data_IF_378308826083
#
_entry.id   IF_378308826083
#
_cell.length_a   1.000
_cell.length_b   1.000
_cell.length_c   1.000
_cell.angle_alpha   90.00
_cell.angle_beta   90.00
_cell.angle_gamma   90.00
#
_symmetry.space_group_name_H-M   'P 1'
#
loop_
_entity.id
_entity.type
_entity.pdbx_description
1 polymer ?
#
# COMPACT_ATOMS: atom_id res chain seq x y z
N UNK A 1 11.95 58.65 -40.72
CA UNK A 1 10.70 57.48 -40.49
C UNK A 1 11.83 56.12 -39.77
N UNK A 2 12.29 55.96 -40.32
CA UNK A 2 13.67 54.72 -40.26
C UNK A 2 13.78 54.54 -38.45
N UNK A 3 14.56 55.65 -37.99
CA UNK A 3 14.94 56.00 -36.61
C UNK A 3 13.94 56.13 -35.31
N UNK A 4 12.71 56.22 -35.55
CA UNK A 4 11.29 56.36 -34.95
C UNK A 4 10.80 55.02 -34.49
N UNK A 5 10.91 54.17 -35.79
CA UNK A 5 10.34 52.48 -35.84
C UNK A 5 11.48 51.76 -34.63
N UNK A 6 12.38 51.76 -35.28
CA UNK A 6 13.39 50.63 -34.34
C UNK A 6 13.97 51.64 -32.77
N UNK A 7 13.70 53.12 -32.21
CA UNK A 7 13.41 53.27 -31.49
C UNK A 7 11.54 52.09 -30.49
N UNK A 8 11.00 52.37 -31.48
CA UNK A 8 9.44 52.14 -30.92
C UNK A 8 9.66 50.54 -30.45
N UNK A 9 10.07 49.83 -31.26
CA UNK A 9 10.41 48.41 -31.32
C UNK A 9 11.49 48.17 -30.00
N UNK A 10 12.72 49.09 -29.47
CA UNK A 10 13.57 48.60 -28.29
C UNK A 10 12.84 49.23 -27.48
N UNK A 11 11.45 49.84 -27.35
CA UNK A 11 11.18 50.13 -25.76
C UNK A 11 9.60 49.35 -25.64
N UNK A 12 9.01 48.54 -26.81
CA UNK A 12 8.13 47.51 -26.83
C UNK A 12 8.81 46.64 -26.61
N UNK A 13 10.00 45.94 -26.83
CA UNK A 13 11.03 44.56 -26.69
C UNK A 13 11.04 44.58 -24.78
N UNK A 14 11.46 45.96 -23.92
CA UNK A 14 12.03 45.95 -22.91
C UNK A 14 10.54 46.13 -22.09
N UNK A 15 9.51 46.85 -22.13
CA UNK A 15 8.39 46.99 -22.02
C UNK A 15 8.33 45.42 -21.73
N UNK A 16 8.07 44.41 -22.70
CA UNK A 16 7.43 43.26 -22.76
C UNK A 16 8.17 42.22 -21.93
N UNK A 17 9.50 42.66 -21.78
CA UNK A 17 10.50 42.17 -21.13
C UNK A 17 10.19 41.95 -19.83
N UNK A 18 10.33 43.29 -19.03
CA UNK A 18 10.04 43.75 -18.04
C UNK A 18 8.22 43.60 -17.85
N UNK A 19 7.07 43.17 -18.09
CA UNK A 19 6.14 42.95 -18.20
C UNK A 19 6.02 40.57 -17.78
N UNK A 20 6.80 40.47 -18.68
CA UNK A 20 6.63 38.79 -18.48
C UNK A 20 7.75 38.58 -17.33
N UNK A 21 8.84 39.00 -16.64
CA UNK A 21 9.46 39.11 -15.71
C UNK A 21 8.78 39.57 -14.51
N UNK A 22 8.31 40.22 -14.18
CA UNK A 22 7.13 40.61 -13.45
C UNK A 22 6.33 39.42 -13.29
N UNK A 23 5.45 38.56 -14.35
CA UNK A 23 4.22 37.72 -14.64
C UNK A 23 5.09 36.92 -14.03
N UNK A 24 6.72 36.17 -14.42
CA UNK A 24 7.19 35.02 -13.35
C UNK A 24 7.14 35.41 -12.36
N UNK A 25 7.71 36.54 -11.41
CA UNK A 25 7.75 36.87 -10.33
C UNK A 25 6.78 36.76 -9.18
N UNK A 26 5.38 37.74 -9.94
CA UNK A 26 4.02 37.12 -9.27
C UNK A 26 3.53 35.38 -9.67
N UNK A 27 3.63 34.44 -10.39
CA UNK A 27 3.21 33.45 -9.97
C UNK A 27 4.41 32.51 -9.40
N UNK A 28 5.62 32.60 -9.27
CA UNK A 28 6.18 32.23 -8.20
C UNK A 28 6.15 32.21 -6.58
N UNK A 29 5.39 33.90 -6.65
CA UNK A 29 5.05 34.41 -4.95
C UNK A 29 3.57 33.83 -4.69
N UNK A 30 3.16 33.49 -6.08
CA UNK A 30 1.75 32.82 -5.47
C UNK A 30 1.79 31.32 -5.21
N UNK A 31 2.85 30.67 -6.08
CA UNK A 31 3.16 29.46 -5.46
C UNK A 31 4.06 29.05 -4.90
N UNK A 32 4.54 30.09 -4.09
CA UNK A 32 5.63 29.94 -2.73
C UNK A 32 4.60 30.02 -1.56
N UNK A 33 3.65 31.14 -1.91
CA UNK A 33 2.52 31.36 -1.00
C UNK A 33 1.45 30.28 -0.32
N UNK A 34 1.69 29.60 -1.56
CA UNK A 34 0.32 28.63 -1.81
C UNK A 34 1.08 27.30 -0.99
N UNK A 35 2.48 26.61 -1.27
CA UNK A 35 3.39 26.27 -0.92
C UNK A 35 3.73 26.22 0.71
N UNK A 36 4.10 27.47 1.31
CA UNK A 36 4.09 28.38 2.75
C UNK A 36 2.73 27.45 3.55
N UNK A 37 1.37 27.81 3.21
CA UNK A 37 0.37 27.56 3.73
C UNK A 37 0.05 26.30 3.70
N UNK A 38 0.42 25.77 2.90
CA UNK A 38 0.16 24.01 3.52
C UNK A 38 1.70 23.78 3.71
N UNK A 39 2.69 24.21 4.33
CA UNK A 39 3.90 23.48 5.02
C UNK A 39 3.39 24.35 6.80
N UNK A 40 2.46 25.57 6.47
CA UNK A 40 2.18 26.12 7.72
C UNK A 40 1.18 25.12 8.56
N UNK A 41 0.19 24.78 8.07
CA UNK A 41 -1.39 23.83 7.52
C UNK A 41 -0.24 22.34 8.38
N UNK A 42 0.72 21.98 8.07
CA UNK A 42 1.72 20.64 8.76
C UNK A 42 2.41 20.86 9.57
N UNK A 43 2.95 21.81 9.90
CA UNK A 43 3.91 22.38 10.85
C UNK A 43 2.95 22.18 12.53
N UNK A 44 1.90 23.18 11.88
CA UNK A 44 0.66 23.39 13.31
C UNK A 44 0.26 22.19 13.91
N UNK A 45 0.00 21.19 13.11
CA UNK A 45 -0.55 20.00 13.37
C UNK A 45 0.77 19.10 13.56
N UNK A 46 1.59 19.16 13.41
CA UNK A 46 3.04 18.16 13.83
C UNK A 46 3.17 18.74 15.46
N UNK A 47 3.10 20.14 15.94
CA UNK A 47 3.43 20.91 16.97
C UNK A 47 2.45 21.12 18.01
N UNK A 48 0.69 20.94 17.81
CA UNK A 48 0.23 20.64 18.48
C UNK A 48 0.03 19.13 19.33
N UNK A 49 -0.05 18.22 18.33
CA UNK A 49 0.50 16.51 18.51
C UNK A 49 1.20 16.19 19.36
N UNK A 50 2.81 16.72 19.27
CA UNK A 50 4.19 16.90 20.61
C UNK A 50 3.41 17.09 22.03
N UNK A 51 2.55 18.06 22.12
CA UNK A 51 2.08 19.01 23.27
C UNK A 51 1.26 18.05 23.83
N UNK A 52 0.39 17.18 23.13
CA UNK A 52 -0.65 16.23 23.71
C UNK A 52 -0.51 14.83 24.55
N UNK A 53 0.90 14.55 24.50
CA UNK A 53 2.00 13.34 24.59
C UNK A 53 2.28 13.28 26.51
N UNK A 54 2.31 13.82 27.30
CA UNK A 54 2.46 13.69 28.81
C UNK A 54 1.59 13.17 29.54
N UNK A 55 2.16 11.92 30.35
CA UNK A 55 1.60 11.32 31.28
C UNK A 55 0.44 11.90 32.00
N UNK A 56 -0.76 11.22 31.91
CA UNK A 56 -1.44 12.08 33.15
C UNK A 56 -1.26 10.74 34.52
N UNK A 57 -0.27 11.24 35.62
CA UNK A 57 -0.30 10.01 36.85
C UNK A 57 -1.75 10.81 37.66
N UNK A 58 -2.48 9.75 38.30
CA UNK A 58 -3.03 9.83 39.17
C UNK A 58 -4.41 8.68 39.62
N UNK A 59 -4.05 8.32 40.59
CA UNK A 59 -4.71 7.01 41.67
C UNK A 59 -6.70 6.85 41.21
N UNK A 60 -7.02 5.68 41.45
CA UNK A 60 -8.32 6.02 41.53
C UNK A 60 -9.64 6.29 42.95
N UNK A 61 -10.51 6.97 42.89
CA UNK A 61 -11.62 6.91 43.79
C UNK A 61 -12.40 6.60 43.05
N UNK A 62 -13.53 5.95 43.36
CA UNK A 62 -15.01 4.78 42.88
C UNK A 62 -16.05 6.55 43.40
N UNK A 63 -17.18 6.69 41.85
CA UNK A 63 -17.88 7.52 41.64
C UNK A 63 -18.96 7.12 42.43
N UNK A 64 -19.72 7.76 43.35
CA UNK A 64 -20.62 8.25 44.09
C UNK A 64 -22.35 8.22 43.01
N UNK A 65 -22.95 7.17 43.66
CA UNK A 65 -24.38 7.24 42.96
C UNK A 65 -25.22 8.57 42.84
N UNK A 66 -25.52 9.03 41.36
CA UNK A 66 -26.94 10.09 41.19
C UNK A 66 -27.53 9.79 40.21
N UNK A 67 -28.91 9.77 40.37
CA UNK A 67 -29.52 9.32 39.68
C UNK A 67 -30.45 9.73 38.49
N UNK A 68 -30.43 9.00 37.28
CA UNK A 68 -30.65 9.74 35.99
C UNK A 68 -32.40 9.40 35.79
N UNK A 69 -32.95 10.73 35.98
CA UNK A 69 -34.03 11.45 35.34
C UNK A 69 -34.03 11.17 33.88
N UNK A 70 -34.75 10.30 33.29
CA UNK A 70 -35.01 10.24 31.89
C UNK A 70 -36.07 11.46 31.28
N UNK A 71 -35.36 12.00 30.80
CA UNK A 71 -35.95 13.06 29.90
C UNK A 71 -35.94 12.99 28.34
N UNK A 72 -36.60 12.00 27.66
CA UNK A 72 -36.85 11.81 27.08
C UNK A 72 -37.01 13.51 25.14
N UNK A 73 -35.63 13.27 24.74
CA UNK A 73 -35.96 13.91 23.67
C UNK A 73 -35.22 13.91 22.60
N UNK A 74 -35.43 13.08 21.04
CA UNK A 74 -34.38 13.04 20.71
C UNK A 74 -33.79 13.63 19.90
N UNK A 75 -32.27 13.93 20.31
CA UNK A 75 -31.27 14.47 19.44
C UNK A 75 -31.18 14.07 17.81
N UNK A 76 -31.13 14.63 17.43
CA UNK A 76 -31.17 14.73 15.68
C UNK A 76 -29.37 13.72 15.78
N UNK A 77 -29.42 12.74 15.36
CA UNK A 77 -28.52 12.12 14.72
C UNK A 77 -28.64 12.82 13.36
N UNK A 78 -27.20 13.75 12.97
CA UNK A 78 -27.02 14.41 12.22
C UNK A 78 -26.29 13.30 10.90
N UNK A 79 -27.39 12.82 10.11
CA UNK A 79 -27.14 11.98 9.02
C UNK A 79 -26.32 12.88 7.97
N UNK A 80 -24.73 12.02 7.90
CA UNK A 80 -24.02 12.80 6.58
C UNK A 80 -24.85 11.76 5.93
N UNK A 81 -25.81 12.94 4.61
CA UNK A 81 -26.40 12.39 3.61
C UNK A 81 -25.50 12.67 2.30
N UNK A 82 -25.54 11.18 1.97
CA UNK A 82 -25.04 10.66 0.32
C UNK A 82 -24.31 11.72 -0.55
N UNK A 83 -23.12 11.44 -0.31
CA UNK A 83 -22.16 11.58 -1.66
C UNK A 83 -22.11 10.30 -2.74
N UNK A 84 -23.41 10.25 -2.89
CA UNK A 84 -23.90 9.12 -4.13
C UNK A 84 -24.42 9.96 -5.43
N UNK A 85 -24.83 10.94 -5.63
CA UNK A 85 -26.00 11.43 -6.50
C UNK A 85 -25.19 12.59 -7.01
N UNK A 86 -25.20 12.34 -8.96
CA UNK A 86 -24.33 13.46 -10.11
C UNK A 86 -22.95 13.42 -10.31
N UNK A 87 -22.47 12.35 -10.33
CA UNK A 87 -21.09 12.11 -11.02
C UNK A 87 -21.18 12.55 -12.58
N UNK A 88 -20.88 13.79 -12.92
CA UNK A 88 -21.10 14.06 -14.47
C UNK A 88 -19.85 13.06 -14.97
N UNK A 89 -20.31 12.03 -15.81
CA UNK A 89 -19.05 11.27 -16.59
C UNK A 89 -18.65 12.09 -17.88
N UNK A 90 -19.14 13.26 -18.32
CA UNK A 90 -18.95 13.92 -18.94
C UNK A 90 -18.17 15.14 -19.12
N UNK A 91 -17.49 15.42 -17.53
CA UNK A 91 -16.54 16.08 -17.06
C UNK A 91 -15.04 15.63 -17.39
N UNK A 92 -14.66 16.81 -18.02
CA UNK A 92 -13.27 16.18 -18.76
C UNK A 92 -12.21 15.92 -17.84
N UNK A 93 -12.20 16.86 -16.40
CA UNK A 93 -11.44 16.32 -15.60
C UNK A 93 -11.42 15.12 -14.73
N UNK A 94 -12.97 14.81 -15.05
CA UNK A 94 -12.81 13.17 -14.39
C UNK A 94 -12.39 12.31 -15.21
N UNK A 95 -12.66 12.68 -16.24
CA UNK A 95 -12.34 11.43 -17.61
C UNK A 95 -10.58 11.54 -17.79
N UNK A 96 -10.27 12.82 -17.55
CA UNK A 96 -8.64 12.94 -17.44
C UNK A 96 -7.82 12.01 -16.25
N UNK A 97 -8.45 12.25 -14.76
CA UNK A 97 -8.08 11.41 -13.67
C UNK A 97 -8.31 10.20 -13.82
N UNK A 98 -9.44 9.68 -13.91
CA UNK A 98 -9.65 8.32 -14.36
C UNK A 98 -8.99 7.91 -15.28
N UNK A 99 -8.57 8.23 -16.62
CA UNK A 99 -7.59 8.24 -17.38
C UNK A 99 -6.26 7.79 -16.95
N UNK A 100 -5.52 8.70 -16.40
CA UNK A 100 -4.63 9.35 -15.94
C UNK A 100 -3.84 8.19 -14.33
N UNK A 101 -4.68 8.19 -13.31
CA UNK A 101 -4.50 7.61 -12.03
C UNK A 101 -5.31 6.42 -11.86
N UNK A 102 -6.46 6.27 -12.68
CA UNK A 102 -7.36 5.52 -12.66
C UNK A 102 -8.51 5.47 -11.35
N UNK A 103 -8.76 6.80 -10.94
CA UNK A 103 -9.48 6.75 -9.89
C UNK A 103 -10.16 8.54 -9.94
N UNK A 104 -11.01 8.95 -9.25
CA UNK A 104 -11.64 10.12 -9.34
C UNK A 104 -10.62 10.94 -8.26
N UNK A 105 -10.21 11.78 -9.06
CA UNK A 105 -9.21 12.16 -8.75
C UNK A 105 -9.94 13.93 -8.04
N UNK A 106 -10.46 14.49 -8.86
CA UNK A 106 -11.36 15.67 -8.31
C UNK A 106 -11.89 15.52 -6.45
N UNK A 107 -12.48 14.25 -6.57
CA UNK A 107 -13.11 13.37 -4.70
C UNK A 107 -11.62 13.16 -4.03
N UNK A 108 -10.59 12.73 -4.75
CA UNK A 108 -9.18 12.70 -3.89
C UNK A 108 -9.18 14.02 -3.84
N UNK A 109 -8.64 15.11 -4.77
CA UNK A 109 -8.45 16.65 -3.56
C UNK A 109 -9.49 17.20 -2.99
N UNK A 110 -11.04 17.14 -3.00
CA UNK A 110 -11.74 17.68 -2.36
C UNK A 110 -11.66 17.31 -0.98
N UNK A 111 -11.42 16.07 -1.00
CA UNK A 111 -10.74 15.19 0.62
C UNK A 111 -9.62 15.74 0.82
N UNK A 112 -8.94 16.58 0.84
CA UNK A 112 -7.98 16.78 1.00
C UNK A 112 -6.75 15.46 1.31
N UNK A 113 -6.02 15.76 1.96
CA UNK A 113 -5.45 14.68 2.68
C UNK A 113 -5.14 13.67 3.71
N UNK A 114 -5.86 14.90 4.46
CA UNK A 114 -6.09 14.72 6.17
C UNK A 114 -7.54 14.34 6.07
N UNK A 115 -7.76 12.89 6.36
CA UNK A 115 -9.15 12.86 6.81
C UNK A 115 -9.52 11.18 7.66
N UNK A 116 -10.71 11.15 8.20
CA UNK A 116 -10.33 10.19 8.99
C UNK A 116 -11.47 9.09 8.68
N UNK A 117 -10.85 8.07 8.62
CA UNK A 117 -11.84 6.87 8.13
C UNK A 117 -12.63 5.83 9.36
N UNK A 118 -13.72 5.09 8.92
CA UNK A 118 -14.42 4.28 9.92
C UNK A 118 -13.55 3.06 10.28
N UNK A 119 -13.55 3.10 11.78
CA UNK A 119 -13.30 1.97 12.59
C UNK A 119 -13.77 0.50 12.31
N UNK A 120 -13.29 0.23 10.81
CA UNK A 120 -13.47 -1.56 9.97
C UNK A 120 -13.36 -2.52 11.02
N UNK A 121 -12.90 -2.07 12.36
CA UNK A 121 -12.04 -3.88 12.74
C UNK A 121 -13.64 -4.33 14.07
N UNK A 122 -13.37 -5.67 13.92
CA UNK A 122 -14.51 -6.55 14.58
C UNK A 122 -14.31 -5.95 16.46
N UNK A 123 -15.31 -5.45 16.88
CA UNK A 123 -15.09 -4.90 17.92
C UNK A 123 -14.05 -6.23 19.10
N UNK A 124 -13.75 -7.03 19.20
CA UNK A 124 -13.50 -7.92 19.82
C UNK A 124 -11.80 -7.26 19.59
N UNK A 125 -11.45 -7.12 18.84
CA UNK A 125 -9.97 -6.58 18.44
C UNK A 125 -9.78 -5.34 19.74
N UNK A 126 -10.98 -4.44 19.65
CA UNK A 126 -10.38 -3.57 20.85
C UNK A 126 -10.18 -3.86 22.39
N UNK A 127 -10.36 -5.21 22.49
CA UNK A 127 -10.01 -6.04 23.71
C UNK A 127 -8.96 -6.26 23.45
N UNK A 128 -7.82 -6.51 22.21
CA UNK A 128 -6.48 -7.43 22.34
C UNK A 128 -5.58 -6.54 23.36
N UNK A 129 -4.95 -6.71 23.96
CA UNK A 129 -3.70 -5.67 24.46
C UNK A 129 -2.64 -6.52 23.76
N UNK A 130 -1.62 -6.32 23.57
CA UNK A 130 -0.34 -6.06 23.05
C UNK A 130 0.80 -5.81 23.83
N UNK A 131 1.97 -6.26 23.86
CA UNK A 131 3.22 -6.19 24.57
C UNK A 131 3.59 -4.92 24.39
N UNK A 132 4.29 -4.13 25.71
CA UNK A 132 4.62 -3.09 25.08
C UNK A 132 5.78 -3.08 24.16
N UNK A 133 6.71 -4.42 24.28
CA UNK A 133 8.02 -4.22 23.53
C UNK A 133 7.87 -5.13 21.89
N UNK A 134 7.24 -4.66 21.04
CA UNK A 134 7.24 -5.00 19.93
C UNK A 134 8.34 -4.61 18.82
N UNK A 135 8.94 -5.01 17.54
CA UNK A 135 9.71 -4.77 17.27
C UNK A 135 9.41 -3.60 16.41
N UNK A 136 10.53 -2.95 16.05
CA UNK A 136 10.32 -1.62 15.11
C UNK A 136 10.17 -2.02 13.82
N UNK A 137 9.13 -0.81 13.23
CA UNK A 137 8.45 -1.24 11.79
C UNK A 137 9.54 -0.23 10.65
N UNK A 138 9.98 -0.36 9.54
CA UNK A 138 10.18 0.61 8.50
C UNK A 138 9.12 0.24 7.19
N UNK A 139 8.61 1.26 7.20
CA UNK A 139 7.10 1.68 6.17
C UNK A 139 7.60 1.63 4.62
N UNK A 140 7.92 0.95 3.68
CA UNK A 140 8.15 0.91 2.37
C UNK A 140 6.81 1.41 1.42
N UNK A 141 6.83 2.47 0.89
CA UNK A 141 6.09 2.60 -0.21
C UNK A 141 6.40 3.43 -1.69
N UNK A 142 6.89 1.91 -2.47
CA UNK A 142 7.10 2.25 -3.95
C UNK A 142 5.79 3.03 -4.36
N UNK A 143 6.01 4.02 -5.41
CA UNK A 143 5.16 4.54 -6.62
C UNK A 143 5.78 5.11 -7.36
N UNK A 144 4.75 5.19 -8.85
CA UNK A 144 5.56 5.65 -10.06
C UNK A 144 4.10 6.40 -10.33
N UNK A 145 4.27 7.66 -10.74
CA UNK A 145 3.62 8.70 -11.23
C UNK A 145 2.08 8.34 -10.68
N UNK A 146 2.23 8.35 -9.43
CA UNK A 146 0.87 8.60 -8.31
C UNK A 146 0.33 9.72 -8.10
N UNK A 147 -1.06 9.67 -8.12
CA UNK A 147 -1.64 10.78 -7.72
C UNK A 147 -0.94 11.56 -6.10
N UNK A 148 -0.88 12.82 -6.20
CA UNK A 148 -0.39 13.59 -5.01
C UNK A 148 -0.76 13.47 -3.89
N UNK A 149 -2.51 13.65 -3.63
CA UNK A 149 -3.05 13.58 -2.96
C UNK A 149 -3.17 12.03 -2.09
N UNK A 150 -3.42 10.98 -3.12
CA UNK A 150 -3.21 9.72 -2.83
C UNK A 150 -2.36 9.41 -2.12
N UNK A 151 -1.12 9.12 -3.02
CA UNK A 151 0.50 9.30 -2.43
C UNK A 151 0.59 9.80 -0.81
N UNK A 152 0.34 11.02 -0.35
CA UNK A 152 0.23 12.13 0.50
C UNK A 152 -0.34 11.77 1.74
N UNK A 153 -2.14 11.16 1.65
CA UNK A 153 -3.01 10.24 2.37
C UNK A 153 -2.49 9.00 2.71
N UNK A 154 -1.65 8.04 2.08
CA UNK A 154 -0.92 7.07 2.70
C UNK A 154 0.02 7.65 3.74
N UNK A 155 0.77 8.14 3.51
CA UNK A 155 1.91 9.16 4.11
C UNK A 155 1.14 9.38 5.50
N UNK A 156 0.31 10.20 4.90
CA UNK A 156 0.11 10.69 6.51
C UNK A 156 -0.96 10.03 7.07
N UNK A 157 -1.74 9.17 6.87
CA UNK A 157 -2.79 7.78 7.73
C UNK A 157 -1.22 7.37 8.43
N UNK A 158 -0.24 6.78 8.00
CA UNK A 158 0.81 6.07 8.45
C UNK A 158 1.75 6.75 9.57
N UNK A 159 1.30 8.10 9.32
CA UNK A 159 1.93 8.94 10.67
C UNK A 159 1.27 9.30 11.99
N UNK A 160 -0.11 9.52 11.64
CA UNK A 160 -0.77 9.46 12.21
C UNK A 160 -1.55 8.53 13.12
N UNK A 161 -1.38 6.87 12.59
CA UNK A 161 -2.05 6.29 12.79
C UNK A 161 -1.10 5.07 13.44
N UNK A 162 -0.27 5.32 13.51
CA UNK A 162 1.19 4.35 14.43
C UNK A 162 1.79 4.84 15.11
N UNK A 163 2.12 4.32 16.26
CA UNK A 163 2.63 5.02 17.52
C UNK A 163 4.23 4.76 17.25
N UNK A 164 4.34 6.15 17.41
CA UNK A 164 6.31 6.84 17.32
C UNK A 164 7.49 5.69 17.82
N UNK A 165 7.06 4.89 19.09
CA UNK A 165 7.84 4.19 18.95
C UNK A 165 8.10 3.13 18.66
N UNK A 166 7.06 2.52 17.47
CA UNK A 166 6.97 1.63 16.61
C UNK A 166 7.28 1.72 15.11
N UNK A 167 7.08 3.08 14.96
CA UNK A 167 7.32 3.44 13.53
C UNK A 167 8.64 4.08 13.30
N UNK A 168 9.98 3.46 12.86
CA UNK A 168 11.68 3.57 12.74
C UNK A 168 11.44 4.59 11.75
N UNK A 169 10.59 4.32 10.18
CA UNK A 169 10.76 5.14 9.91
C UNK A 169 9.94 4.67 8.27
N UNK A 170 9.78 6.14 7.57
CA UNK A 170 8.66 5.75 6.32
C UNK A 170 9.37 5.81 5.24
N UNK A 171 10.12 4.96 4.44
CA UNK A 171 10.72 4.73 2.78
C UNK A 171 9.77 5.39 1.95
N UNK A 172 10.09 5.73 1.37
CA UNK A 172 9.45 6.30 -0.05
C UNK A 172 10.33 5.93 -1.17
N UNK A 173 9.95 5.04 -2.02
CA UNK A 173 10.93 5.08 -3.57
C UNK A 173 10.04 5.06 -4.35
N UNK A 174 10.25 6.54 -5.25
CA UNK A 174 10.44 7.08 -6.47
C UNK A 174 10.68 5.80 -7.72
N UNK A 175 9.70 5.36 -8.32
CA UNK A 175 10.51 4.43 -9.66
C UNK A 175 10.67 5.43 -10.73
N UNK A 176 11.13 6.14 -11.12
CA UNK A 176 11.06 7.22 -11.77
C UNK A 176 10.18 7.66 -12.22
N UNK A 177 9.36 8.41 -11.75
CA UNK A 177 8.07 9.20 -12.01
C UNK A 177 8.45 10.72 -12.90
N UNK A 178 7.62 10.97 -13.93
CA UNK A 178 7.59 11.65 -15.06
C UNK A 178 6.66 13.19 -14.49
N UNK A 179 6.20 12.90 -13.25
CA UNK A 179 4.84 13.95 -12.93
C UNK A 179 5.71 15.09 -12.18
N UNK A 180 5.51 16.38 -12.16
CA UNK A 180 6.26 17.46 -11.78
C UNK A 180 5.62 17.46 -10.40
N UNK A 181 4.76 17.29 -9.50
CA UNK A 181 4.19 17.64 -8.69
C UNK A 181 4.77 16.19 -7.43
N UNK A 182 5.27 15.38 -8.23
CA UNK A 182 6.10 14.09 -7.52
C UNK A 182 7.98 14.75 -7.17
N UNK A 183 7.82 15.70 -8.01
CA UNK A 183 9.45 16.15 -8.00
C UNK A 183 9.36 17.03 -6.92
N UNK A 184 10.45 18.40 -7.38
CA UNK A 184 10.70 19.63 -6.39
C UNK A 184 9.07 20.07 -5.36
N UNK A 185 8.14 19.96 -5.91
CA UNK A 185 7.52 19.78 -4.59
C UNK A 185 6.73 18.92 -3.64
N UNK A 186 7.34 17.81 -4.25
CA UNK A 186 7.71 16.67 -2.89
C UNK A 186 8.97 16.65 -2.50
N UNK A 187 9.77 17.18 -2.45
CA UNK A 187 10.77 17.19 -2.06
C UNK A 187 10.54 18.14 -1.03
N UNK A 188 10.08 19.46 -1.40
CA UNK A 188 10.08 20.46 0.01
C UNK A 188 8.65 20.33 0.70
N UNK A 189 7.33 19.30 0.63
CA UNK A 189 6.48 18.78 1.27
C UNK A 189 7.10 17.96 2.81
N UNK A 190 8.17 17.30 1.72
CA UNK A 190 8.56 15.82 2.78
C UNK A 190 9.83 16.28 3.83
N UNK A 191 10.21 18.41 3.09
CA UNK A 191 11.17 18.78 4.57
C UNK A 191 10.63 18.79 5.33
N UNK A 192 9.60 18.91 5.94
CA UNK A 192 8.48 18.94 6.99
C UNK A 192 8.49 17.72 8.18
N UNK A 193 8.83 16.57 7.32
CA UNK A 193 9.39 14.90 8.26
C UNK A 193 10.66 14.44 8.51
N UNK A 194 11.63 15.65 8.43
CA UNK A 194 13.06 15.97 8.58
C UNK A 194 13.56 14.53 9.69
N UNK A 195 14.22 13.33 9.50
CA UNK A 195 14.15 12.39 10.30
C UNK A 195 13.31 11.08 10.07
N UNK A 196 12.14 11.41 10.33
CA UNK A 196 11.43 10.11 9.91
C UNK A 196 11.13 9.69 8.54
N UNK A 197 11.23 10.09 7.69
CA UNK A 197 10.58 10.14 6.42
C UNK A 197 11.76 10.00 5.05
N UNK A 198 12.34 9.30 4.25
CA UNK A 198 13.66 9.22 3.54
C UNK A 198 13.12 8.90 2.28
N UNK A 199 13.27 9.70 1.14
CA UNK A 199 12.71 9.42 -0.32
C UNK A 199 14.04 9.27 -1.18
N UNK A 200 13.79 8.08 -1.38
CA UNK A 200 14.53 7.15 -2.88
C UNK A 200 14.60 7.56 -4.56
N UNK A 201 14.95 8.33 -4.96
CA UNK A 201 14.59 8.55 -6.80
C UNK A 201 15.44 7.42 -7.25
N UNK A 202 14.86 6.20 -7.95
CA UNK A 202 15.01 5.57 -8.84
C UNK A 202 15.58 6.24 -10.52
N UNK A 203 16.64 6.12 -10.78
CA UNK A 203 17.43 6.74 -12.17
C UNK A 203 16.80 6.01 -13.28
N UNK A 204 16.36 5.21 -13.36
CA UNK A 204 15.80 4.08 -14.12
C UNK A 204 14.62 3.65 -13.67
N UNK A 205 13.14 3.54 -14.41
CA UNK A 205 12.24 2.59 -13.96
C UNK A 205 12.75 0.65 -13.71
N UNK A 206 12.55 0.71 -12.68
CA UNK A 206 13.09 -0.65 -11.96
C UNK A 206 11.82 -1.44 -11.80
N UNK A 207 10.61 -0.88 -11.76
CA UNK A 207 9.54 -1.72 -11.44
C UNK A 207 8.94 -1.73 -10.13
N UNK A 208 8.00 -2.42 -9.52
CA UNK A 208 7.51 -2.46 -8.18
C UNK A 208 8.58 -3.26 -7.29
N UNK A 209 8.90 -4.76 -8.10
CA UNK A 209 9.83 -5.50 -7.11
C UNK A 209 11.18 -5.26 -6.69
N UNK A 210 11.77 -4.47 -8.01
CA UNK A 210 13.23 -4.22 -7.94
C UNK A 210 13.21 -2.65 -6.54
N UNK A 211 11.66 -1.85 -6.86
CA UNK A 211 12.09 -0.71 -6.14
C UNK A 211 11.69 -1.21 -4.24
N UNK A 212 10.78 -2.46 -4.32
CA UNK A 212 10.67 -2.86 -2.87
C UNK A 212 12.02 -3.00 -2.29
N UNK A 213 12.40 -3.93 -3.11
CA UNK A 213 14.07 -4.05 -3.04
C UNK A 213 15.05 -3.43 -2.49
N UNK A 214 15.22 -2.09 -3.34
CA UNK A 214 15.58 -0.88 -3.11
C UNK A 214 15.39 -0.35 -1.67
N UNK A 215 13.51 0.04 -1.52
CA UNK A 215 13.37 -0.02 -0.03
C UNK A 215 13.68 -0.77 1.16
N UNK A 216 13.38 -2.19 1.13
CA UNK A 216 14.02 -2.88 1.87
C UNK A 216 15.51 -3.17 2.26
N UNK A 217 16.63 -2.58 0.91
CA UNK A 217 18.16 -2.33 1.42
C UNK A 217 18.36 -1.53 2.46
N UNK A 218 17.37 -0.17 1.86
CA UNK A 218 17.56 1.26 3.04
C UNK A 218 16.93 0.85 4.46
N UNK A 219 16.35 0.46 4.40
CA UNK A 219 15.68 0.04 6.22
C UNK A 219 16.27 -0.18 7.21
N UNK A 220 16.21 0.31 7.62
CA UNK A 220 16.82 0.12 9.65
C UNK A 220 15.98 -0.54 10.63
N UNK A 221 14.54 -0.83 10.20
CA UNK A 221 13.47 -1.28 11.58
C UNK A 221 13.62 -2.74 11.66
N UNK A 222 13.39 -3.73 12.74
CA UNK A 222 13.42 -4.72 12.59
C UNK A 222 12.36 -5.72 11.83
N UNK A 223 10.68 -5.41 11.48
CA UNK A 223 9.64 -5.27 10.44
C UNK A 223 9.91 -4.79 8.93
N UNK A 224 9.87 -5.18 8.05
CA UNK A 224 9.40 -4.42 6.63
C UNK A 224 8.71 -4.56 6.59
N UNK A 225 7.73 -3.08 6.07
CA UNK A 225 5.90 -3.12 5.80
C UNK A 225 5.77 -2.76 4.65
N UNK A 226 5.45 -3.31 3.82
CA UNK A 226 5.54 -2.70 2.00
C UNK A 226 3.69 -2.54 2.10
N UNK A 227 3.77 -0.95 1.61
CA UNK A 227 2.22 -0.59 1.31
C UNK A 227 2.29 0.29 0.02
N UNK A 228 1.40 -0.01 -0.55
CA UNK A 228 1.24 0.71 -1.87
C UNK A 228 0.98 2.08 -1.58
N UNK A 229 0.97 3.09 -2.63
CA UNK A 229 1.18 4.33 -2.65
C UNK A 229 -0.44 5.02 -2.15
N UNK A 230 -1.32 4.06 -2.65
CA UNK A 230 -2.92 4.20 -2.31
C UNK A 230 -3.45 3.82 -1.76
N UNK A 231 -3.49 3.93 -0.22
CA UNK A 231 -3.76 3.16 0.67
C UNK A 231 -3.69 3.87 2.34
N UNK A 232 -4.92 3.82 2.99
CA UNK A 232 -5.23 4.63 3.86
C UNK A 232 -5.31 3.35 5.06
N UNK A 233 -4.32 3.63 6.19
CA UNK A 233 -4.18 2.66 7.41
C UNK A 233 -5.23 2.98 8.23
N UNK A 234 -6.20 1.35 8.93
CA UNK A 234 -6.95 2.12 10.09
C UNK A 234 -6.22 2.22 11.18
N UNK A 235 -7.28 2.43 12.48
CA UNK A 235 -6.87 2.39 14.09
C UNK A 235 -6.27 1.23 14.43
N UNK A 236 -5.15 1.40 15.01
CA UNK A 236 -4.26 -0.09 15.26
C UNK A 236 -4.22 -0.68 14.55
N UNK A 237 -3.91 -0.68 13.29
CA UNK A 237 -3.22 -1.69 12.53
C UNK A 237 -2.17 -2.00 12.21
N UNK A 238 -0.58 -1.75 12.90
CA UNK A 238 0.13 -2.26 12.91
C UNK A 238 0.88 -2.48 13.86
N UNK A 239 0.52 -2.55 15.50
CA UNK A 239 0.74 -4.11 16.59
C UNK A 239 0.45 -5.04 15.88
N UNK A 240 -1.15 -5.33 15.64
CA UNK A 240 -1.24 -6.67 15.56
C UNK A 240 -0.10 -7.63 14.68
N UNK A 241 -0.07 -6.82 13.37
CA UNK A 241 0.83 -7.69 12.54
C UNK A 241 2.87 -7.45 13.09
N UNK A 242 2.85 -6.88 13.91
CA UNK A 242 3.99 -6.83 14.98
C UNK A 242 4.61 -8.10 15.85
N UNK A 243 3.23 -8.44 16.65
CA UNK A 243 2.88 -9.18 17.64
C UNK A 243 2.79 -10.08 17.35
N UNK A 244 2.60 -10.75 15.80
CA UNK A 244 2.60 -11.89 15.26
C UNK A 244 3.69 -12.25 15.14
N UNK A 245 4.53 -11.40 14.47
CA UNK A 245 5.68 -11.44 14.09
C UNK A 245 7.04 -11.84 14.69
N UNK A 246 6.63 -10.97 16.12
CA UNK A 246 6.83 -10.89 17.42
C UNK A 246 7.60 -12.73 17.76
N UNK A 247 5.88 -13.05 17.47
CA UNK A 247 5.99 -14.73 18.67
C UNK A 247 6.89 -15.62 17.19
N UNK A 248 6.62 -15.07 16.17
CA UNK A 248 7.36 -15.88 15.13
C UNK A 248 8.36 -15.70 14.13
N UNK A 249 9.31 -14.96 14.03
CA UNK A 249 10.23 -14.25 12.62
C UNK A 249 9.46 -14.84 11.52
N UNK A 250 9.43 -16.06 11.54
CA UNK A 250 9.47 -16.88 9.92
C UNK A 250 7.28 -16.54 9.78
N UNK A 251 7.15 -15.88 10.62
CA UNK A 251 5.22 -15.36 10.27
C UNK A 251 5.68 -14.27 9.23
N UNK A 252 5.05 -14.15 7.98
CA UNK A 252 4.89 -13.08 6.80
C UNK A 252 3.40 -13.38 7.08
N UNK A 253 2.65 -11.53 7.15
CA UNK A 253 1.47 -11.28 7.87
C UNK A 253 1.03 -10.58 7.17
N UNK A 254 -0.45 -10.33 6.36
CA UNK A 254 -0.94 -9.62 5.95
C UNK A 254 -2.06 -8.83 6.75
N UNK A 255 -2.13 -7.35 6.55
CA UNK A 255 -3.73 -6.90 6.64
C UNK A 255 -4.97 -7.71 5.97
N UNK A 256 -6.50 -7.26 7.03
CA UNK A 256 -7.54 -7.12 5.78
C UNK A 256 -7.26 -6.10 5.17
N UNK A 257 -7.23 -6.53 3.82
CA UNK A 257 -7.65 -4.90 3.16
C UNK A 257 -8.82 -5.02 2.03
N UNK A 258 -9.61 -3.65 3.09
CA UNK A 258 -10.61 -2.77 2.57
C UNK A 258 -10.43 -1.95 1.31
N UNK A 259 -11.68 -1.71 1.17
CA UNK A 259 -12.05 -1.12 -0.30
C UNK A 259 -12.01 0.62 -0.21
N UNK A 260 -11.14 1.07 -0.86
CA UNK A 260 -11.51 2.51 -1.20
C UNK A 260 -12.31 2.72 -1.98
N UNK A 261 -13.20 2.85 -2.43
CA UNK A 261 -13.83 3.05 -3.90
C UNK A 261 -13.35 3.89 -4.94
N UNK A 262 -13.29 3.69 -5.97
CA UNK A 262 -12.32 4.69 -6.97
C UNK A 262 -12.94 5.98 -7.26
N UNK A 263 -14.35 5.89 -7.10
CA UNK A 263 -15.16 6.90 -7.43
C UNK A 263 -15.75 7.84 -7.09
N UNK A 264 -15.57 7.53 -5.61
CA UNK A 264 -16.39 8.08 -4.47
C UNK A 264 -15.13 8.45 -3.26
N UNK A 265 -14.39 7.69 -3.04
CA UNK A 265 -13.45 7.49 -2.16
C UNK A 265 -13.80 7.18 -0.76
N UNK A 266 -15.41 6.29 -0.70
CA UNK A 266 -15.90 5.53 0.09
C UNK A 266 -14.83 4.95 0.55
N UNK A 267 -14.54 4.68 1.71
CA UNK A 267 -14.06 3.45 3.17
C UNK A 267 -15.07 2.60 3.06
N UNK A 268 -14.93 1.41 2.72
CA UNK A 268 -15.62 0.04 3.09
C UNK A 268 -15.18 -1.26 3.66
N UNK A 269 -15.80 -1.60 4.90
CA UNK A 269 -15.07 -2.85 5.23
C UNK A 269 -15.04 -4.25 4.28
N UNK A 270 -14.09 -4.71 4.31
CA UNK A 270 -14.31 -6.43 3.04
C UNK A 270 -14.37 -6.77 4.22
N UNK A 271 -15.57 -8.36 3.65
CA UNK A 271 -15.29 -9.40 4.13
C UNK A 271 -13.94 -10.27 4.53
N UNK A 272 -13.73 -10.84 5.40
CA UNK A 272 -13.01 -11.91 6.05
C UNK A 272 -12.82 -12.64 5.03
N UNK A 273 -11.93 -12.27 3.96
CA UNK A 273 -11.33 -13.74 3.17
C UNK A 273 -9.47 -14.29 3.49
N UNK A 274 -9.65 -15.08 2.22
CA UNK A 274 -8.03 -15.59 2.17
C UNK A 274 -7.68 -15.26 0.92
N UNK A 275 -6.18 -15.10 0.81
CA UNK A 275 -5.50 -15.08 -0.61
C UNK A 275 -5.62 -16.39 -1.11
N UNK A 276 -6.05 -16.83 -2.47
CA UNK A 276 -5.62 -18.01 -3.38
C UNK A 276 -5.17 -17.62 -4.42
N UNK A 277 -4.82 -18.60 -5.38
CA UNK A 277 -5.11 -18.01 -7.27
C UNK A 277 -5.40 -19.65 -7.85
N UNK A 278 -5.64 -19.55 -8.96
CA UNK A 278 -6.29 -20.56 -10.24
C UNK A 278 -4.90 -21.61 -10.87
N UNK A 279 -5.19 -22.16 -11.97
CA UNK A 279 -3.95 -23.00 -12.59
C UNK A 279 -3.82 -21.97 -13.75
N UNK A 280 -4.52 -20.57 -13.74
CA UNK A 280 -3.89 -19.76 -14.55
C UNK A 280 -2.79 -18.78 -14.39
N UNK A 281 -2.43 -19.11 -12.24
CA UNK A 281 -1.74 -18.27 -11.68
C UNK A 281 -2.06 -16.76 -11.79
N UNK A 282 -3.38 -16.46 -11.83
CA UNK A 282 -4.55 -15.63 -11.30
C UNK A 282 -4.88 -15.50 -9.99
N UNK A 283 -4.53 -14.22 -8.94
CA UNK A 283 -4.51 -14.32 -7.37
C UNK A 283 -6.29 -14.38 -7.58
N UNK A 284 -6.46 -14.56 -6.47
CA UNK A 284 -8.38 -14.33 -6.12
C UNK A 284 -8.49 -14.40 -4.93
N UNK A 285 -9.71 -13.81 -4.11
CA UNK A 285 -9.59 -13.84 -2.91
C UNK A 285 -11.25 -14.86 -2.96
N UNK A 286 -10.54 -15.91 -1.72
CA UNK A 286 -11.60 -17.00 -1.28
C UNK A 286 -11.94 -17.04 0.03
N UNK A 287 -13.18 -17.26 0.05
CA UNK A 287 -13.86 -17.80 1.84
C UNK A 287 -13.34 -18.52 2.29
N UNK A 288 -13.18 -18.21 4.07
CA UNK A 288 -12.49 -18.75 4.81
C UNK A 288 -13.70 -19.59 5.01
N UNK A 289 -13.07 -21.05 5.31
CA UNK A 289 -13.67 -22.01 5.66
C UNK A 289 -14.47 -22.06 7.02
N UNK A 290 -15.97 -22.54 6.93
CA UNK A 290 -16.74 -22.24 8.50
C UNK A 290 -15.99 -22.88 9.86
N UNK A 291 -15.36 -23.96 9.20
CA UNK A 291 -14.43 -24.53 10.04
C UNK A 291 -13.07 -23.92 11.18
N UNK A 292 -12.82 -22.87 10.22
CA UNK A 292 -11.95 -22.25 10.40
C UNK A 292 -12.31 -20.65 10.92
N UNK A 293 -13.26 -20.72 11.32
CA UNK A 293 -14.09 -19.09 11.21
C UNK A 293 -15.27 -19.33 12.64
N UNK A 294 -15.69 -21.04 13.31
CA UNK A 294 -16.38 -21.16 14.01
C UNK A 294 -15.93 -21.26 15.87
N UNK A 295 -16.33 -20.74 16.51
CA UNK A 295 -16.03 -20.63 17.89
C UNK A 295 -15.43 -18.85 18.53
N UNK A 296 -15.60 -18.81 19.81
CA UNK A 296 -15.72 -17.45 20.56
C UNK A 296 -14.91 -16.11 19.81
N UNK A 297 -13.25 -16.80 19.53
CA UNK A 297 -12.24 -15.86 19.45
C UNK A 297 -11.71 -15.92 17.89
N UNK A 298 -12.52 -16.68 17.07
CA UNK A 298 -12.56 -16.95 15.92
C UNK A 298 -12.27 -15.52 14.91
N UNK A 299 -13.54 -14.64 14.75
CA UNK A 299 -12.96 -13.41 14.28
C UNK A 299 -11.83 -12.27 14.36
N UNK A 300 -11.04 -12.83 14.82
CA UNK A 300 -10.01 -11.80 15.61
C UNK A 300 -8.38 -12.99 15.12
N UNK A 301 -8.46 -14.22 14.95
CA UNK A 301 -7.83 -15.02 14.98
C UNK A 301 -6.71 -14.89 13.96
N UNK A 302 -5.96 -14.95 13.44
CA UNK A 302 -4.99 -15.02 12.41
C UNK A 302 -5.21 -16.18 11.13
N UNK A 303 -5.75 -16.18 10.20
CA UNK A 303 -6.30 -17.02 9.64
C UNK A 303 -5.09 -17.17 8.43
N UNK A 304 -5.17 -18.86 8.21
CA UNK A 304 -3.80 -19.27 7.37
C UNK A 304 -4.29 -18.74 5.69
N UNK A 305 -3.53 -18.37 5.03
CA UNK A 305 -3.55 -17.86 3.49
C UNK A 305 -2.28 -18.49 2.50
N UNK A 306 -3.24 -19.46 1.70
CA UNK A 306 -2.47 -19.98 0.95
C UNK A 306 -1.67 -18.90 -0.22
N UNK A 307 -2.41 -17.49 -0.40
CA UNK A 307 -1.50 -16.53 -1.36
C UNK A 307 -1.80 -15.33 -0.43
N UNK A 308 -0.96 -14.56 -1.23
CA UNK A 308 -1.27 -12.83 -0.51
C UNK A 308 -1.35 -12.27 -1.92
N UNK A 309 -2.18 -11.12 -1.55
CA UNK A 309 -2.25 -9.87 -3.10
C UNK A 309 -1.02 -9.77 -3.24
N UNK A 310 -0.20 -9.52 -2.01
CA UNK A 310 0.94 -8.88 -2.37
C UNK A 310 1.33 -7.40 -2.45
N UNK A 311 0.66 -6.43 -2.00
CA UNK A 311 0.41 -4.91 -1.64
C UNK A 311 0.85 -4.75 -1.00
N UNK A 312 0.12 -5.30 0.10
CA UNK A 312 0.46 -5.29 1.48
C UNK A 312 0.28 -6.50 2.43
N UNK A 313 1.78 -6.32 2.95
CA UNK A 313 2.10 -6.99 3.90
C UNK A 313 3.44 -6.41 4.79
N UNK A 314 3.48 -7.37 6.25
CA UNK A 314 4.70 -7.30 6.57
C UNK A 314 5.99 -8.31 7.22
N UNK A 315 7.11 -8.40 6.92
CA UNK A 315 7.63 -9.43 7.26
C UNK A 315 8.95 -8.82 8.12
N UNK A 316 9.56 -10.24 8.69
CA UNK A 316 10.80 -9.60 9.33
C UNK A 316 11.79 -9.82 8.57
N UNK A 317 12.76 -8.52 8.58
CA UNK A 317 13.81 -8.11 7.96
C UNK A 317 14.96 -9.09 7.52
N UNK A 318 15.25 -9.59 8.55
CA UNK A 318 16.12 -10.66 8.58
C UNK A 318 15.95 -11.95 7.79
N UNK A 319 14.29 -12.36 7.83
CA UNK A 319 13.83 -13.75 7.94
C UNK A 319 13.41 -12.97 5.95
N UNK A 320 13.04 -12.00 5.35
CA UNK A 320 13.28 -11.46 4.24
C UNK A 320 14.32 -11.71 3.05
N UNK A 321 15.30 -11.10 3.72
CA UNK A 321 16.55 -11.47 2.90
C UNK A 321 17.12 -13.15 3.32
N UNK A 322 17.13 -13.59 4.65
CA UNK A 322 17.61 -15.41 4.45
C UNK A 322 16.88 -16.17 3.48
N UNK A 323 15.01 -15.98 3.25
CA UNK A 323 14.53 -16.65 1.94
C UNK A 323 14.73 -15.72 0.90
N UNK A 324 16.11 -14.94 0.18
CA UNK A 324 16.50 -14.36 -0.68
C UNK A 324 15.02 -13.36 -1.47
N UNK A 325 14.66 -12.60 -0.55
CA UNK A 325 13.94 -11.15 -1.27
C UNK A 325 12.90 -11.60 -2.08
N UNK A 326 12.95 -10.63 -3.25
CA UNK A 326 11.84 -11.06 -4.74
C UNK A 326 13.52 -11.38 -5.64
N UNK A 327 12.38 -12.35 -6.20
CA UNK A 327 13.09 -12.76 -7.27
C UNK A 327 13.69 -11.73 -8.79
N UNK A 328 14.98 -11.38 -8.34
CA UNK A 328 15.49 -10.19 -9.39
C UNK A 328 15.42 -10.09 -10.67
N UNK A 329 15.39 -11.35 -11.75
CA UNK A 329 15.02 -11.71 -12.54
C UNK A 329 13.32 -11.37 -13.25
N UNK A 330 12.69 -11.19 -12.12
CA UNK A 330 11.36 -10.16 -12.36
C UNK A 330 11.17 -9.14 -12.75
N UNK A 331 10.32 -8.45 -13.68
CA UNK A 331 10.32 -7.45 -14.44
C UNK A 331 9.08 -6.26 -13.91
N UNK A 332 9.34 -5.19 -13.87
CA UNK A 332 7.81 -4.46 -13.08
C UNK A 332 7.07 -4.72 -12.66
N UNK A 333 6.03 -5.54 -12.87
CA UNK A 333 5.15 -5.80 -11.62
C UNK A 333 4.30 -6.98 -11.82
N UNK A 334 3.72 -8.16 -11.22
CA UNK A 334 2.90 -9.47 -11.51
C UNK A 334 3.48 -10.68 -11.25
N UNK A 335 3.07 -11.64 -10.24
CA UNK A 335 3.43 -13.07 -10.23
C UNK A 335 4.50 -12.79 -8.84
N UNK A 336 4.98 -11.86 -8.55
CA UNK A 336 5.51 -11.57 -7.49
C UNK A 336 5.41 -11.97 -6.40
N UNK A 337 4.25 -11.80 -5.73
CA UNK A 337 3.34 -12.14 -4.57
C UNK A 337 3.08 -14.05 -4.82
N UNK A 338 2.63 -14.36 -6.12
CA UNK A 338 2.59 -16.14 -5.89
C UNK A 338 3.56 -16.24 -5.53
N UNK A 339 4.72 -15.66 -6.23
CA UNK A 339 5.84 -16.54 -6.03
C UNK A 339 6.67 -16.84 -4.53
N UNK A 340 6.08 -15.57 -3.96
CA UNK A 340 7.13 -15.39 -2.60
C UNK A 340 5.90 -16.05 -1.88
N UNK A 341 4.82 -15.96 -1.81
CA UNK A 341 3.54 -16.54 -0.89
C UNK A 341 4.02 -18.09 -1.16
N UNK A 342 4.27 -18.68 -2.21
CA UNK A 342 5.17 -20.45 -2.60
C UNK A 342 5.73 -20.24 -1.89
N UNK A 343 7.32 -19.51 -2.12
CA UNK A 343 8.56 -19.85 -1.29
C UNK A 343 8.10 -19.93 0.13
N UNK A 344 7.75 -19.01 0.84
CA UNK A 344 7.24 -18.77 2.11
C UNK A 344 6.69 -20.24 2.92
N UNK A 345 5.89 -20.48 1.89
CA UNK A 345 5.46 -21.91 2.57
C UNK A 345 6.10 -22.95 2.34
N UNK A 346 7.05 -23.44 1.06
CA UNK A 346 7.93 -24.56 0.86
C UNK A 346 8.95 -24.44 1.94
N UNK A 347 9.36 -23.22 2.15
CA UNK A 347 10.76 -22.82 2.80
C UNK A 347 10.32 -22.88 4.65
N UNK A 348 9.12 -22.98 4.88
CA UNK A 348 9.37 -23.34 6.43
C UNK A 348 9.01 -22.02 7.09
N UNK A 349 8.21 -20.93 6.35
CA UNK A 349 7.32 -19.91 7.08
C UNK A 349 6.23 -20.11 6.71
N UNK A 350 5.28 -19.32 7.39
CA UNK A 350 3.52 -19.29 7.25
C UNK A 350 3.57 -18.03 6.94
N UNK A 351 2.23 -18.04 6.32
CA UNK A 351 1.44 -16.88 5.67
C UNK A 351 -0.13 -16.58 6.07
N UNK A 352 0.26 -15.18 6.64
CA UNK A 352 -1.17 -14.73 7.65
C UNK A 352 -1.94 -13.94 7.11
N UNK A 353 -3.60 -13.63 7.25
CA UNK A 353 -4.13 -12.58 7.66
C UNK A 353 -4.25 -12.36 9.06
N UNK A 354 -4.29 -10.93 9.48
CA UNK A 354 -4.71 -10.98 10.53
C UNK A 354 -5.61 -9.93 10.66
N UNK A 355 -6.86 -10.21 11.22
CA UNK A 355 -8.32 -9.50 10.89
C UNK A 355 -8.59 -8.29 11.50
N UNK A 356 -7.66 -8.30 12.84
CA UNK A 356 -7.77 -6.76 13.60
C UNK A 356 -6.76 -6.15 13.19
N UNK A 357 -5.60 -6.13 12.04
CA UNK A 357 -5.12 -5.46 11.12
C UNK A 357 -5.65 -4.94 9.41
N UNK A 358 -6.06 -3.49 9.77
CA UNK A 358 -7.11 -2.98 8.41
C UNK A 358 -6.20 -2.14 7.83
N UNK A 359 -5.92 -2.55 6.20
CA UNK A 359 -5.47 -1.03 5.45
C UNK A 359 -6.59 -0.71 4.83
N UNK A 360 -7.45 0.21 4.17
CA UNK A 360 -8.12 0.71 2.99
C UNK A 360 -6.72 0.95 1.77
N UNK A 361 -7.61 0.79 0.65
CA UNK A 361 -7.00 0.24 -0.62
C UNK A 361 -7.61 0.81 -1.77
N UNK A 362 -7.24 2.06 -2.20
CA UNK A 362 -8.11 2.23 -3.83
C UNK A 362 -8.14 1.06 -5.00
N UNK A 363 -9.06 0.60 -5.37
CA UNK A 363 -9.15 0.06 -6.09
C UNK A 363 -9.11 0.64 -7.71
N UNK A 364 -8.02 0.57 -8.45
CA UNK A 364 -7.69 1.35 -9.58
C UNK A 364 -8.13 1.04 -10.97
N UNK A 365 -8.88 1.53 -11.86
CA UNK A 365 -9.32 0.80 -13.00
C UNK A 365 -7.75 0.99 -13.55
N UNK A 366 -6.65 0.03 -14.25
CA UNK A 366 -6.42 0.46 -15.18
C UNK A 366 -6.07 0.47 -17.22
N UNK A 367 -5.73 1.31 -16.98
CA UNK A 367 -5.89 2.26 -18.28
C UNK A 367 -4.63 2.49 -19.24
N UNK A 368 -3.17 1.82 -18.69
CA UNK A 368 -2.07 2.32 -19.61
C UNK A 368 -1.12 1.05 -19.45
N UNK A 369 -0.42 1.07 -20.51
CA UNK A 369 1.04 0.07 -20.19
C UNK A 369 0.50 -1.85 -20.58
N UNK A 370 -0.36 -1.95 -20.65
CA UNK A 370 -1.13 -2.97 -20.52
C UNK A 370 -0.36 -4.00 -21.49
N UNK A 371 0.61 -3.64 -22.52
CA UNK A 371 1.31 -4.71 -23.21
C UNK A 371 2.79 -4.94 -22.52
N UNK A 372 3.79 -4.25 -21.88
CA UNK A 372 4.85 -4.25 -21.28
C UNK A 372 4.39 -5.20 -20.14
N UNK A 373 3.26 -4.31 -19.29
CA UNK A 373 3.11 -4.92 -18.11
C UNK A 373 2.26 -6.45 -18.68
N UNK A 374 2.47 -6.88 -19.74
CA UNK A 374 1.72 -8.61 -19.74
C UNK A 374 2.56 -9.36 -20.25
N UNK A 375 3.56 -8.76 -20.92
CA UNK A 375 4.84 -9.33 -21.01
C UNK A 375 5.92 -9.81 -19.80
N UNK A 376 5.70 -8.84 -19.12
CA UNK A 376 6.63 -8.46 -17.06
C UNK A 376 5.75 -9.71 -16.49
N UNK A 377 4.34 -9.78 -16.62
CA UNK A 377 3.58 -10.95 -15.90
C UNK A 377 4.25 -12.72 -16.51
N UNK A 378 3.94 -12.55 -18.15
CA UNK A 378 4.07 -13.24 -18.48
C UNK A 378 5.49 -14.11 -18.06
N UNK A 379 6.52 -13.60 -18.05
CA UNK A 379 8.13 -13.30 -17.79
C UNK A 379 7.94 -13.51 -16.46
N UNK A 380 7.72 -13.32 -15.72
CA UNK A 380 7.68 -13.35 -14.14
C UNK A 380 7.13 -14.46 -14.00
N UNK A 381 5.82 -14.80 -14.27
CA UNK A 381 4.75 -16.18 -14.13
C UNK A 381 5.85 -17.42 -14.65
N UNK A 382 6.46 -17.54 -15.60
CA UNK A 382 6.98 -18.83 -16.14
C UNK A 382 8.57 -19.03 -15.18
N UNK A 383 9.08 -17.54 -14.67
CA UNK A 383 9.83 -18.24 -13.77
C UNK A 383 9.89 -18.62 -12.52
N UNK A 384 8.78 -18.18 -12.10
CA UNK A 384 7.91 -18.70 -10.93
C UNK A 384 7.19 -19.94 -11.07
N UNK A 385 6.94 -20.54 -12.24
CA UNK A 385 6.24 -22.34 -12.67
C UNK A 385 7.44 -22.74 -13.00
N UNK A 386 8.86 -22.79 -12.99
CA UNK A 386 9.68 -23.27 -13.77
C UNK A 386 10.80 -23.56 -12.34
N UNK A 387 10.44 -22.51 -11.77
CA UNK A 387 11.07 -22.81 -9.74
C UNK A 387 10.39 -23.51 -8.51
N UNK A 388 9.13 -23.32 -8.97
CA UNK A 388 7.94 -23.71 -8.00
C UNK A 388 6.85 -24.46 -7.79
N UNK A 389 6.82 -24.74 -9.15
CA UNK A 389 5.56 -25.95 -9.15
C UNK A 389 5.88 -27.46 -9.74
N UNK A 390 6.78 -27.81 -9.84
CA UNK A 390 7.46 -29.11 -10.06
C UNK A 390 6.87 -29.81 -11.30
N UNK A 391 6.52 -31.10 -11.59
CA UNK A 391 5.86 -31.41 -12.70
C UNK A 391 4.18 -30.56 -12.61
N UNK A 392 3.57 -29.62 -11.79
CA UNK A 392 2.57 -28.94 -11.76
C UNK A 392 2.50 -27.94 -12.67
N UNK A 393 3.52 -27.26 -13.49
CA UNK A 393 3.93 -26.74 -14.15
C UNK A 393 3.04 -27.28 -15.52
N UNK A 394 2.60 -28.76 -15.77
CA UNK A 394 2.05 -29.05 -17.12
C UNK A 394 0.41 -28.54 -16.67
N UNK A 395 0.10 -28.28 -15.42
CA UNK A 395 -1.32 -28.08 -14.94
C UNK A 395 -1.33 -26.28 -15.70
N UNK A 396 -0.52 -25.42 -15.73
CA UNK A 396 -0.41 -23.93 -15.99
C UNK A 396 -0.24 -24.34 -17.48
N UNK A 397 0.54 -25.13 -18.20
CA UNK A 397 0.83 -25.17 -19.55
C UNK A 397 -0.29 -25.75 -20.38
N UNK A 398 -1.08 -26.74 -19.71
CA UNK A 398 -2.34 -27.04 -20.73
C UNK A 398 -3.50 -25.88 -20.64
N UNK A 399 -3.35 -24.98 -19.61
CA UNK A 399 -4.22 -23.96 -20.09
C UNK A 399 -3.82 -22.84 -20.45
N UNK A 400 -2.14 -22.95 -20.98
CA UNK A 400 -1.40 -21.68 -21.61
C UNK A 400 -0.75 -22.17 -22.69
N UNK A 401 -0.87 -22.90 -23.41
CA UNK A 401 -0.01 -23.98 -24.13
C UNK A 401 0.91 -23.15 -25.01
N UNK A 402 0.63 -21.93 -25.39
CA UNK A 402 1.73 -21.03 -25.99
C UNK A 402 2.92 -20.61 -25.25
N UNK A 403 2.83 -20.79 -23.91
CA UNK A 403 3.91 -20.16 -23.15
C UNK A 403 5.16 -21.13 -22.82
N UNK A 404 4.55 -22.55 -23.28
CA UNK A 404 5.82 -23.45 -23.38
C UNK A 404 7.40 -23.03 -24.08
N UNK A 405 7.15 -22.63 -25.26
CA UNK A 405 8.41 -21.80 -26.06
C UNK A 405 8.97 -20.62 -25.35
N UNK A 406 7.87 -19.34 -24.73
CA UNK A 406 8.75 -18.41 -24.69
C UNK A 406 9.84 -17.99 -23.24
N UNK A 407 10.93 -17.56 -23.77
CA UNK A 407 12.46 -17.77 -22.89
C UNK A 407 12.03 -16.80 -21.58
N UNK A 408 12.38 -17.21 -20.20
CA UNK A 408 12.28 -17.17 -18.88
C UNK A 408 13.10 -16.06 -18.12
N UNK A 409 14.35 -16.11 -19.40
CA UNK A 409 15.73 -15.87 -18.64
C UNK A 409 16.38 -16.94 -17.77
N UNK A 410 17.44 -16.82 -17.01
CA UNK A 410 18.60 -17.65 -16.32
C UNK A 410 17.61 -17.43 -14.94
N UNK A 411 17.14 -18.98 -14.15
CA UNK A 411 16.57 -19.13 -13.16
C UNK A 411 17.77 -20.01 -11.81
N UNK A 412 18.81 -19.80 -11.94
CA UNK A 412 19.87 -20.95 -11.75
C UNK A 412 20.33 -20.19 -9.97
N UNK A 413 20.21 -19.16 -9.68
CA UNK A 413 20.08 -18.39 -8.27
C UNK A 413 18.91 -18.78 -7.32
N UNK A 414 17.36 -19.21 -7.95
CA UNK A 414 16.36 -19.23 -7.18
C UNK A 414 16.59 -21.07 -7.58
N UNK A 415 16.72 -21.59 -8.19
CA UNK A 415 16.61 -23.09 -7.83
C UNK A 415 17.46 -23.40 -6.94
N UNK A 416 18.85 -22.99 -6.88
CA UNK A 416 20.06 -23.14 -5.75
C UNK A 416 19.72 -22.53 -4.86
N UNK A 417 18.83 -21.77 -4.49
CA UNK A 417 18.08 -20.91 -3.12
C UNK A 417 17.07 -21.81 -2.84
N UNK A 418 16.20 -22.33 -3.41
CA UNK A 418 15.32 -23.14 -2.88
C UNK A 418 15.99 -24.68 -2.66
N UNK A 419 16.96 -25.04 -3.53
CA UNK A 419 18.00 -26.41 -2.81
C UNK A 419 18.46 -25.99 -1.33
N UNK A 420 19.24 -24.86 -1.38
CA UNK A 420 20.10 -24.37 0.03
C UNK A 420 18.82 -24.12 1.18
N UNK A 421 17.47 -23.95 0.72
CA UNK A 421 17.23 -23.58 2.07
C UNK A 421 16.00 -25.24 2.51
N UNK A 422 16.35 -26.15 1.64
CA UNK A 422 15.73 -27.24 2.22
C UNK A 422 14.32 -27.44 1.89
N UNK A 423 13.56 -26.44 0.98
CA UNK A 423 12.29 -26.20 0.66
C UNK A 423 11.29 -27.76 0.05
N UNK A 424 10.17 -27.65 0.57
CA UNK A 424 9.53 -29.12 0.28
C UNK A 424 9.09 -28.57 -1.51
N UNK A 425 8.35 -29.86 -1.50
CA UNK A 425 7.35 -29.91 -2.86
C UNK A 425 6.27 -29.20 -3.43
N UNK A 426 5.94 -29.18 -4.28
CA UNK A 426 4.93 -28.43 -4.66
C UNK A 426 3.59 -29.55 -4.39
N UNK A 427 3.76 -30.66 -4.46
CA UNK A 427 2.60 -31.60 -4.41
C UNK A 427 2.98 -31.27 -2.60
N UNK A 428 3.55 -31.46 -1.73
CA UNK A 428 3.37 -31.10 -0.07
C UNK A 428 2.64 -29.64 -0.11
N UNK A 429 2.65 -28.80 -0.54
CA UNK A 429 2.22 -27.33 -0.86
C UNK A 429 0.57 -28.16 -1.06
N UNK A 430 0.57 -28.81 -1.71
CA UNK A 430 -1.09 -28.79 -2.56
C UNK A 430 -2.19 -29.64 -1.18
N UNK A 431 -1.10 -30.96 -0.68
CA UNK A 431 -1.66 -31.75 0.41
C UNK A 431 -1.81 -30.92 1.53
N UNK A 432 -0.92 -29.82 2.35
CA UNK A 432 -1.03 -29.09 3.69
C UNK A 432 -0.96 -27.89 3.58
N UNK A 433 -1.09 -26.87 2.56
CA UNK A 433 -1.42 -25.09 2.45
C UNK A 433 -2.88 -25.23 1.71
N UNK A 434 -3.28 -25.84 0.67
CA UNK A 434 -4.09 -25.08 -0.41
C UNK A 434 -4.30 -26.50 -1.39
N UNK A 435 -5.09 -27.96 -0.68
CA UNK A 435 -5.56 -29.07 -0.99
C UNK A 435 -6.77 -28.80 -2.11
N UNK A 436 -7.55 -27.61 -1.91
CA UNK A 436 -8.60 -27.10 -2.55
C UNK A 436 -8.31 -26.84 -4.50
N UNK A 437 -6.83 -26.16 -4.45
CA UNK A 437 -6.27 -25.99 -5.63
C UNK A 437 -6.18 -27.08 -6.70
N UNK A 438 -5.44 -28.88 -5.91
CA UNK A 438 -6.00 -30.03 -6.57
C UNK A 438 -7.12 -30.24 -7.11
N UNK A 439 -8.04 -30.19 -5.87
CA UNK A 439 -9.54 -31.00 -6.34
C UNK A 439 -10.36 -29.94 -7.60
N UNK A 440 -9.69 -28.69 -7.98
CA UNK A 440 -9.92 -27.84 -8.94
C UNK A 440 -9.77 -28.79 -10.13
N UNK A 441 -8.66 -29.86 -10.29
CA UNK A 441 -8.34 -30.11 -11.68
C UNK A 441 -9.49 -31.41 -12.09
N UNK A 442 -9.76 -31.92 -11.01
CA UNK A 442 -10.89 -33.05 -11.07
C UNK A 442 -12.47 -32.67 -11.53
N UNK A 443 -12.32 -31.48 -11.28
CA UNK A 443 -13.92 -31.14 -11.20
C UNK A 443 -14.06 -30.43 -12.36
N UNK A 444 -12.91 -30.23 -13.46
CA UNK A 444 -13.05 -29.71 -14.46
C UNK A 444 -12.51 -30.40 -16.15
#
# INVERSE_FOLDING_TARGET
RRNVIIRCLLYGSLTFGMWTTLFFLYLHRIHTHYLEKTSQELSSAWYLEQSEQQPITQDPQPPSKAHVVVKNKPEKLQTFTVLGENINYSDPKLLDGLSKYGFNTITSTNVGFKREVPDTRHKMCLQNHYSTHLPTASVIICFHNEEFNALFRTMFSVVNLTPNSLLEEIILVDDMSEFDDLKEKLDYVLEVFRGKIKLIRNQKREGLIRGRMIGAARASGDVLVFLDSHCEVNKGWLEPLLYSIAKDHKMVVCPLIDVIDETTLEYRASPVVRGAFDWELKFKWDNVFSYEMDGPDRPIKPIRSPAMAGGIFAIYRHYFNEIGQYDKGMDLWGGENLELSLRIWMCGGQLFIIPCSRVGHITKKQFKEVSAITRAFTRNSLRMVHVWLDEYKEQFFLRKPGLRSIAYGNISERVELRKRLGCKSFQWYLDTVFPELEASVNSS
#
